data_IF_268397386994
#
_entry.id   IF_268397386994
#
_cell.length_a   1.000
_cell.length_b   1.000
_cell.length_c   1.000
_cell.angle_alpha   90.00
_cell.angle_beta   90.00
_cell.angle_gamma   90.00
#
_symmetry.space_group_name_H-M   'P 1'
#
loop_
_entity.id
_entity.type
_entity.pdbx_description
1 polymer ?
#
# COMPACT_ATOMS: atom_id res chain seq x y z
N UNK A 1 23.73 3.55 -28.65
CA UNK A 1 23.30 4.31 -27.86
C UNK A 1 21.73 4.39 -27.99
N UNK A 2 20.89 3.80 -27.62
CA UNK A 2 18.87 3.60 -28.32
C UNK A 2 18.46 3.66 -26.45
N UNK A 3 18.20 4.60 -26.10
CA UNK A 3 17.51 4.86 -24.76
C UNK A 3 16.24 4.75 -25.12
N UNK A 4 15.40 3.61 -25.32
CA UNK A 4 14.19 3.82 -25.60
C UNK A 4 13.20 3.69 -24.11
N UNK A 5 12.84 4.72 -23.38
CA UNK A 5 12.39 4.95 -22.42
C UNK A 5 11.70 3.84 -21.85
N UNK A 6 11.40 2.88 -20.88
CA UNK A 6 10.63 1.87 -20.19
C UNK A 6 9.90 2.65 -19.19
N UNK A 7 9.23 3.30 -19.56
CA UNK A 7 8.17 4.20 -18.45
C UNK A 7 7.74 3.11 -17.39
N UNK A 8 8.36 3.02 -16.47
CA UNK A 8 7.74 2.55 -15.15
C UNK A 8 6.66 2.98 -14.99
N UNK A 9 5.81 2.03 -14.81
CA UNK A 9 4.49 2.11 -14.16
C UNK A 9 4.43 3.11 -12.90
N UNK A 10 4.24 4.30 -12.98
CA UNK A 10 3.43 5.00 -11.90
C UNK A 10 2.28 5.00 -12.01
N UNK A 11 1.86 3.95 -11.01
CA UNK A 11 0.25 3.54 -10.52
C UNK A 11 0.54 2.81 -9.34
N UNK A 12 1.20 2.95 -9.14
CA UNK A 12 1.55 1.97 -7.38
C UNK A 12 1.81 3.38 -5.95
N UNK A 13 1.99 4.70 -6.50
CA UNK A 13 2.45 6.04 -5.54
C UNK A 13 0.94 6.89 -4.82
N UNK A 14 -0.39 6.50 -5.87
CA UNK A 14 -0.77 7.22 -5.64
C UNK A 14 -2.21 7.42 -4.07
N UNK A 15 -1.50 6.42 -3.53
CA UNK A 15 -3.08 6.29 -2.33
C UNK A 15 -2.11 5.60 -1.20
N UNK A 16 -1.16 5.86 -0.85
CA UNK A 16 -0.65 5.62 0.71
C UNK A 16 0.64 6.83 1.75
N UNK A 17 0.29 8.11 0.88
CA UNK A 17 0.65 9.08 1.50
C UNK A 17 -0.44 10.42 2.30
N UNK A 18 -2.00 9.53 2.07
CA UNK A 18 -3.00 9.98 2.74
C UNK A 18 -3.87 9.92 3.86
N UNK A 19 -3.23 8.54 4.27
CA UNK A 19 -3.30 7.91 5.60
C UNK A 19 -2.32 8.11 7.13
N UNK A 20 -1.25 8.71 6.87
CA UNK A 20 -0.57 8.86 8.14
C UNK A 20 -0.44 10.60 8.23
N UNK A 21 -0.82 10.61 9.25
CA UNK A 21 -1.01 11.75 10.39
C UNK A 21 -2.82 12.64 9.75
N UNK A 22 -3.57 11.91 10.47
CA UNK A 22 -4.57 12.02 11.20
C UNK A 22 -4.60 11.33 12.33
N UNK A 23 -3.67 11.21 13.33
CA UNK A 23 -3.78 11.61 14.64
C UNK A 23 -4.65 12.99 15.11
N UNK A 24 -5.80 13.11 15.85
CA UNK A 24 -5.99 13.95 16.24
C UNK A 24 -5.61 14.75 17.04
N UNK A 25 -4.30 15.43 16.79
CA UNK A 25 -3.86 16.47 17.39
C UNK A 25 -5.23 17.12 18.68
N UNK A 26 -4.80 16.50 19.89
CA UNK A 26 -5.34 17.84 20.67
C UNK A 26 -4.57 18.94 20.77
N UNK A 27 -4.93 19.58 20.00
CA UNK A 27 -4.55 21.07 19.99
C UNK A 27 -5.19 21.69 20.84
N UNK A 28 -4.03 22.41 21.65
CA UNK A 28 -4.22 23.14 23.13
C UNK A 28 -4.44 24.30 22.79
N UNK A 29 -5.73 25.26 22.19
CA UNK A 29 -5.68 26.57 22.02
C UNK A 29 -5.17 27.42 21.38
N UNK A 30 -5.94 27.73 20.29
CA UNK A 30 -5.34 28.97 19.37
C UNK A 30 -6.10 29.57 18.60
N UNK A 31 -6.35 30.73 18.96
CA UNK A 31 -7.87 31.68 18.24
C UNK A 31 -8.00 31.32 17.22
N UNK A 32 -9.50 31.28 16.67
CA UNK A 32 -10.25 31.03 15.66
C UNK A 32 -9.81 32.36 14.24
N UNK A 33 -10.45 31.98 12.95
CA UNK A 33 -10.81 32.83 12.54
C UNK A 33 -12.17 31.96 11.92
N UNK A 34 -13.10 32.62 12.00
CA UNK A 34 -14.83 32.29 12.10
C UNK A 34 -15.31 31.22 10.28
N UNK A 35 -15.47 30.69 10.35
CA UNK A 35 -15.96 29.32 9.28
C UNK A 35 -17.04 28.56 9.93
N UNK A 36 -18.69 28.54 9.22
CA UNK A 36 -19.54 28.00 9.61
C UNK A 36 -19.44 26.66 10.34
N UNK A 37 -20.16 26.95 10.98
CA UNK A 37 -20.60 25.94 12.35
C UNK A 37 -20.13 24.31 11.31
N UNK A 38 -19.08 23.91 11.15
CA UNK A 38 -19.04 21.76 10.97
C UNK A 38 -19.63 21.69 12.31
N UNK A 39 -20.43 20.78 11.93
CA UNK A 39 -21.31 20.15 13.65
C UNK A 39 -19.38 19.62 14.24
N UNK A 40 -19.20 20.19 15.19
CA UNK A 40 -18.13 19.23 15.64
C UNK A 40 -18.54 17.75 16.67
N UNK A 41 -18.25 16.91 15.56
CA UNK A 41 -18.63 15.84 16.17
C UNK A 41 -18.45 15.62 17.73
N UNK A 42 -18.95 15.19 18.24
CA UNK A 42 -18.42 14.79 20.13
C UNK A 42 -17.04 13.71 19.59
N UNK A 43 -16.23 13.64 21.07
CA UNK A 43 -14.95 12.82 20.87
C UNK A 43 -15.23 11.42 20.68
N UNK A 44 -16.76 10.95 21.25
CA UNK A 44 -17.35 9.33 20.65
C UNK A 44 -17.78 9.43 19.19
N UNK A 45 -18.32 10.46 18.74
CA UNK A 45 -19.17 10.11 17.00
C UNK A 45 -17.28 10.63 16.35
N UNK A 46 -16.14 10.95 16.73
CA UNK A 46 -15.51 11.17 15.95
C UNK A 46 -14.70 9.72 16.28
N UNK A 47 -14.39 8.94 17.32
CA UNK A 47 -13.99 8.00 17.14
C UNK A 47 -14.71 6.80 16.49
N UNK A 48 -15.71 6.80 16.57
CA UNK A 48 -16.63 5.89 15.93
C UNK A 48 -15.77 6.36 14.13
N UNK A 49 -16.19 7.30 13.68
CA UNK A 49 -15.58 7.63 12.33
C UNK A 49 -14.19 7.16 12.08
N UNK A 50 -13.72 7.07 13.16
CA UNK A 50 -12.18 6.63 12.77
C UNK A 50 -12.17 4.82 12.71
N UNK A 51 -13.02 4.57 13.62
CA UNK A 51 -13.03 2.68 13.36
C UNK A 51 -13.49 2.40 12.11
N UNK A 52 -14.56 3.48 11.89
CA UNK A 52 -14.54 2.74 10.45
C UNK A 52 -14.16 3.28 8.77
N UNK A 53 -13.01 4.50 9.44
CA UNK A 53 -12.35 4.73 8.33
C UNK A 53 -11.50 3.67 8.43
N UNK A 54 -10.69 3.23 9.35
CA UNK A 54 -9.72 1.75 9.65
C UNK A 54 -10.24 0.57 8.70
N UNK A 55 -11.60 0.76 9.03
CA UNK A 55 -12.66 -0.52 8.23
C UNK A 55 -12.18 -0.70 6.93
N UNK A 56 -12.95 0.64 6.57
CA UNK A 56 -13.02 0.64 5.28
C UNK A 56 -11.23 0.75 4.73
N UNK A 57 -10.05 0.79 5.12
CA UNK A 57 -9.02 0.88 4.91
C UNK A 57 -8.30 -0.51 4.42
N UNK A 58 -8.44 -1.34 5.76
CA UNK A 58 -8.50 -2.66 5.80
C UNK A 58 -8.70 -3.32 5.05
N UNK A 59 -10.65 -3.29 4.54
CA UNK A 59 -10.98 -3.55 3.56
C UNK A 59 -10.00 -3.73 2.25
N UNK A 60 -9.93 -2.23 1.89
CA UNK A 60 -9.36 -1.73 0.61
C UNK A 60 -7.53 -2.42 0.51
N UNK A 61 -6.88 -2.63 1.32
CA UNK A 61 -5.76 -3.13 1.83
C UNK A 61 -5.83 -4.71 1.47
N UNK A 62 -6.63 -5.37 1.66
CA UNK A 62 -7.18 -6.89 1.46
C UNK A 62 -7.16 -7.07 0.50
N UNK A 63 -8.31 -6.15 -0.53
CA UNK A 63 -8.28 -6.22 -1.80
C UNK A 63 -7.37 -6.03 -2.94
N UNK A 64 -6.23 -4.97 -2.46
CA UNK A 64 -5.20 -4.83 -3.25
C UNK A 64 -4.12 -6.03 -2.60
N UNK A 65 -3.96 -6.73 -2.03
CA UNK A 65 -3.26 -7.78 -1.66
C UNK A 65 -3.50 -9.13 -2.61
N UNK A 66 -4.98 -9.42 -2.84
CA UNK A 66 -5.52 -10.34 -3.42
C UNK A 66 -5.38 -10.01 -4.45
N UNK A 67 -5.44 -9.24 -4.98
CA UNK A 67 -4.81 -8.78 -6.64
C UNK A 67 -3.55 -8.88 -7.05
N UNK A 68 -2.38 -8.34 -5.91
CA UNK A 68 -1.24 -8.49 -6.07
C UNK A 68 -1.11 -10.20 -5.67
N UNK A 69 -1.30 -11.31 -4.97
CA UNK A 69 -1.26 -12.54 -4.84
C UNK A 69 -1.43 -13.05 -5.80
N UNK A 70 -2.92 -12.74 -6.74
CA UNK A 70 -3.02 -13.29 -7.94
C UNK A 70 -1.87 -12.87 -9.23
N UNK A 71 -1.54 -11.79 -9.07
CA UNK A 71 -0.30 -11.26 -10.57
C UNK A 71 0.49 -12.35 -9.75
N UNK A 72 0.98 -12.23 -8.79
CA UNK A 72 2.32 -13.33 -8.36
C UNK A 72 1.76 -14.39 -8.42
N UNK A 73 0.95 -15.44 -9.14
CA UNK A 73 0.72 -16.77 -9.12
C UNK A 73 1.08 -16.69 -10.62
N UNK A 74 -0.44 -15.76 -11.28
CA UNK A 74 -0.28 -15.72 -12.79
C UNK A 74 1.12 -15.64 -13.40
N UNK A 75 1.85 -14.64 -12.70
CA UNK A 75 3.55 -14.74 -13.18
C UNK A 75 4.43 -16.15 -13.11
N UNK A 76 3.94 -16.72 -11.73
CA UNK A 76 4.53 -17.47 -11.43
C UNK A 76 4.39 -18.90 -12.61
N UNK A 77 3.43 -18.84 -13.00
CA UNK A 77 2.25 -20.09 -13.96
C UNK A 77 3.03 -19.46 -14.92
N UNK A 78 2.97 -18.32 -15.90
CA UNK A 78 3.66 -17.92 -16.99
C UNK A 78 5.12 -18.40 -16.90
N UNK A 79 6.32 -18.19 -16.50
CA UNK A 79 7.31 -18.69 -16.13
C UNK A 79 7.42 -20.03 -15.80
N UNK A 80 6.67 -20.95 -15.53
CA UNK A 80 6.49 -22.11 -15.40
C UNK A 80 6.29 -22.57 -16.97
N UNK A 81 5.31 -22.33 -17.59
CA UNK A 81 4.89 -22.80 -18.97
C UNK A 81 5.69 -22.22 -20.15
N UNK A 82 6.98 -21.07 -19.71
CA UNK A 82 7.77 -20.79 -20.47
C UNK A 82 8.79 -21.84 -20.34
N UNK A 83 9.18 -22.43 -19.28
CA UNK A 83 10.35 -23.11 -19.09
C UNK A 83 10.01 -24.02 -19.82
N UNK A 84 8.89 -24.94 -19.51
CA UNK A 84 8.06 -26.40 -19.89
C UNK A 84 8.36 -26.05 -21.64
N UNK A 85 8.01 -24.91 -22.16
CA UNK A 85 8.19 -24.65 -23.59
C UNK A 85 9.48 -24.96 -24.33
N UNK A 86 10.43 -24.41 -22.87
CA UNK A 86 12.10 -24.55 -23.45
C UNK A 86 12.71 -23.15 -23.48
N UNK A 87 13.79 -22.78 -23.30
CA UNK A 87 14.44 -21.90 -22.99
C UNK A 87 14.70 -20.80 -24.42
N UNK A 88 14.52 -19.95 -25.06
CA UNK A 88 14.70 -19.38 -26.24
C UNK A 88 16.13 -19.39 -26.68
N UNK A 89 16.48 -19.75 -28.21
CA UNK A 89 18.11 -19.39 -28.09
C UNK A 89 18.46 -17.90 -27.65
N UNK A 90 19.72 -18.30 -26.94
CA UNK A 90 20.43 -16.83 -26.27
C UNK A 90 20.08 -16.56 -24.68
N UNK A 91 19.25 -17.87 -24.37
CA UNK A 91 19.27 -17.77 -23.19
C UNK A 91 20.04 -18.48 -22.48
N UNK A 92 20.95 -17.91 -21.01
CA UNK A 92 22.00 -18.82 -20.35
C UNK A 92 21.50 -19.07 -18.95
N UNK A 93 21.37 -19.79 -18.72
CA UNK A 93 20.92 -20.62 -17.31
C UNK A 93 22.22 -20.65 -16.58
N UNK A 94 21.59 -19.65 -15.55
CA UNK A 94 23.13 -19.97 -14.09
C UNK A 94 22.53 -21.31 -13.22
N UNK A 95 23.79 -22.10 -13.48
CA UNK A 95 23.23 -23.41 -12.72
C UNK A 95 23.16 -23.58 -11.08
N UNK A 96 23.10 -22.45 -10.48
CA UNK A 96 23.53 -22.16 -9.25
C UNK A 96 22.22 -21.75 -8.72
N UNK A 97 21.63 -21.01 -9.44
CA UNK A 97 20.24 -19.98 -8.98
C UNK A 97 19.18 -20.08 -9.90
N UNK A 98 19.10 -20.93 -11.11
CA UNK A 98 18.30 -21.05 -12.18
C UNK A 98 17.59 -20.03 -12.58
N UNK A 99 18.73 -19.14 -12.62
CA UNK A 99 18.31 -18.04 -13.30
C UNK A 99 18.58 -17.98 -15.19
N UNK A 100 18.04 -17.56 -15.93
CA UNK A 100 18.69 -16.90 -17.20
C UNK A 100 18.93 -15.86 -17.47
N UNK A 101 19.52 -15.68 -18.32
CA UNK A 101 20.22 -14.18 -19.09
C UNK A 101 20.70 -14.36 -20.09
N UNK A 102 20.62 -13.03 -20.99
CA UNK A 102 21.32 -13.29 -22.18
C UNK A 102 22.66 -13.59 -22.57
N UNK A 103 22.84 -14.69 -23.00
CA UNK A 103 24.17 -15.25 -23.76
C UNK A 103 24.51 -14.13 -24.66
N UNK A 104 25.33 -13.20 -24.33
CA UNK A 104 26.22 -11.98 -25.23
C UNK A 104 27.42 -12.80 -26.39
N UNK A 105 27.73 -14.29 -26.21
CA UNK A 105 28.00 -15.18 -27.50
C UNK A 105 27.39 -15.12 -28.50
N UNK A 106 26.28 -15.49 -28.01
CA UNK A 106 25.43 -15.98 -29.57
C UNK A 106 24.37 -14.93 -29.94
N UNK A 107 25.11 -14.59 -30.97
CA UNK A 107 24.20 -13.39 -32.33
C UNK A 107 22.58 -13.87 -32.20
N UNK A 108 21.90 -13.23 -32.13
CA UNK A 108 20.37 -12.63 -32.51
C UNK A 108 19.92 -12.10 -33.58
N UNK A 109 19.02 -12.97 -34.35
CA UNK A 109 18.10 -11.76 -35.53
C UNK A 109 17.13 -11.01 -33.92
N UNK A 110 16.61 -9.79 -34.98
CA UNK A 110 15.51 -9.36 -33.97
C UNK A 110 14.26 -10.31 -33.36
N UNK A 111 14.05 -11.25 -33.91
CA UNK A 111 12.36 -11.91 -34.30
C UNK A 111 13.32 -12.65 -32.70
N UNK A 112 14.47 -13.07 -32.83
CA UNK A 112 15.09 -13.97 -31.68
C UNK A 112 15.22 -13.53 -30.24
N UNK A 113 15.93 -12.17 -30.56
CA UNK A 113 15.95 -11.23 -29.64
C UNK A 113 14.86 -10.86 -29.06
N UNK A 114 14.17 -10.64 -29.81
CA UNK A 114 12.67 -10.42 -28.82
C UNK A 114 11.81 -11.35 -28.52
N UNK A 115 11.79 -12.50 -28.52
CA UNK A 115 11.64 -13.50 -28.05
C UNK A 115 12.32 -14.31 -26.74
N UNK A 116 13.77 -13.93 -26.52
CA UNK A 116 14.38 -13.91 -25.47
C UNK A 116 14.33 -12.68 -24.24
N UNK A 117 13.53 -11.84 -25.12
CA UNK A 117 13.69 -10.28 -24.16
C UNK A 117 12.40 -10.85 -23.47
N UNK A 118 11.13 -11.12 -24.16
CA UNK A 118 9.71 -11.83 -23.29
C UNK A 118 10.26 -12.91 -22.48
N UNK A 119 10.96 -13.96 -22.67
CA UNK A 119 11.38 -14.94 -21.66
C UNK A 119 12.13 -14.27 -20.58
N UNK A 120 12.76 -13.71 -20.29
CA UNK A 120 13.28 -12.97 -19.62
C UNK A 120 12.39 -11.86 -18.59
N UNK A 121 11.36 -11.18 -19.20
CA UNK A 121 10.37 -10.60 -18.85
C UNK A 121 9.49 -11.14 -17.93
N UNK A 122 8.78 -12.51 -18.53
CA UNK A 122 8.27 -13.60 -17.39
C UNK A 122 9.33 -13.66 -16.29
N UNK A 123 10.39 -13.83 -16.39
CA UNK A 123 11.11 -14.24 -15.25
C UNK A 123 11.57 -13.38 -13.94
N UNK A 124 11.75 -11.92 -14.69
CA UNK A 124 11.53 -10.80 -14.39
C UNK A 124 10.25 -10.38 -13.23
N UNK A 125 9.28 -10.69 -14.04
CA UNK A 125 7.38 -10.45 -13.38
C UNK A 125 7.60 -11.59 -12.12
N UNK A 126 8.09 -12.46 -12.65
CA UNK A 126 7.80 -13.54 -10.79
C UNK A 126 8.74 -12.64 -9.09
N UNK A 127 9.53 -11.82 -9.68
CA UNK A 127 10.35 -11.21 -8.83
C UNK A 127 9.56 -10.04 -8.32
N UNK A 128 8.99 -9.45 -9.53
CA UNK A 128 8.59 -8.04 -8.96
C UNK A 128 7.17 -8.44 -9.04
N UNK A 129 6.37 -9.33 -9.13
CA UNK A 129 4.64 -9.83 -8.61
C UNK A 129 5.10 -9.93 -7.41
N UNK A 130 6.12 -10.57 -6.47
CA UNK A 130 6.17 -11.59 -6.11
C UNK A 130 6.71 -10.50 -4.40
N UNK A 131 7.51 -9.46 -4.56
CA UNK A 131 7.67 -8.15 -4.24
C UNK A 131 6.45 -7.55 -3.81
N UNK A 132 5.78 -7.14 -4.58
CA UNK A 132 4.72 -6.74 -4.68
C UNK A 132 3.48 -7.02 -3.74
N UNK A 133 3.37 -8.55 -4.04
CA UNK A 133 2.22 -9.24 -3.39
C UNK A 133 2.78 -9.15 -1.59
N UNK A 134 4.42 -8.87 -1.50
CA UNK A 134 4.75 -8.77 -0.24
C UNK A 134 4.34 -7.43 0.55
N UNK A 135 4.79 -6.49 -0.45
CA UNK A 135 4.44 -5.35 0.21
C UNK A 135 2.78 -4.69 0.52
N UNK A 136 2.16 -5.80 -0.16
CA UNK A 136 0.69 -5.36 -0.29
C UNK A 136 0.48 -6.28 1.04
N UNK A 137 0.98 -7.32 1.69
CA UNK A 137 0.40 -8.41 2.47
C UNK A 137 1.03 -7.09 4.53
N UNK A 138 2.21 -6.37 3.90
CA UNK A 138 2.96 -5.65 5.28
C UNK A 138 1.84 -4.02 5.07
N UNK A 139 1.24 -3.65 4.30
CA UNK A 139 0.43 -2.82 4.07
C UNK A 139 -1.02 -3.29 4.63
N UNK A 140 -1.46 -4.44 4.60
CA UNK A 140 -2.43 -4.75 5.25
C UNK A 140 -2.27 -5.31 6.73
N UNK A 141 -1.38 -5.43 7.45
CA UNK A 141 -0.84 -5.34 8.94
C UNK A 141 -0.54 -4.41 9.21
N UNK A 142 -0.32 -3.19 8.24
CA UNK A 142 -0.61 -1.98 9.07
C UNK A 142 -1.60 -1.35 8.90
N UNK A 143 -2.38 -1.67 8.26
CA UNK A 143 -4.03 -1.47 8.02
C UNK A 143 -5.02 -1.91 9.29
N UNK A 144 -4.17 -3.26 9.74
CA UNK A 144 -5.54 -4.00 10.42
C UNK A 144 -4.78 -3.43 12.06
N UNK A 145 -3.31 -2.65 11.77
CA UNK A 145 -2.62 -2.29 13.48
C UNK A 145 -3.44 -0.59 13.61
N UNK A 146 -3.78 -0.06 12.28
CA UNK A 146 -5.16 1.15 12.55
C UNK A 146 -5.62 0.85 13.00
N UNK A 147 -6.51 -0.21 13.00
CA UNK A 147 -8.44 -0.69 13.12
C UNK A 147 -8.11 -1.06 14.78
N UNK A 148 -6.84 -1.87 15.03
CA UNK A 148 -7.07 -2.19 16.60
C UNK A 148 -6.46 -0.80 17.48
N UNK A 149 -6.01 0.24 16.72
CA UNK A 149 -5.49 1.23 17.73
C UNK A 149 -7.07 2.09 17.61
N UNK A 150 -7.95 2.32 16.09
CA UNK A 150 -9.05 3.40 16.58
C UNK A 150 -10.62 2.19 17.78
N UNK A 151 -10.23 0.92 17.48
CA UNK A 151 -11.10 0.40 18.33
C UNK A 151 -11.01 0.63 19.90
N UNK A 152 -9.26 0.42 20.01
CA UNK A 152 -8.65 0.65 21.69
C UNK A 152 -9.15 1.89 21.90
N UNK A 153 -8.99 3.20 21.19
CA UNK A 153 -9.68 4.30 21.51
C UNK A 153 -10.61 4.62 21.81
N UNK A 154 -11.95 3.46 20.89
CA UNK A 154 -13.25 3.65 21.25
C UNK A 154 -13.63 3.40 22.20
N UNK A 155 -13.30 1.74 23.06
CA UNK A 155 -13.22 1.44 24.51
C UNK A 155 -12.87 2.59 25.03
N UNK A 156 -11.50 2.54 25.13
CA UNK A 156 -10.97 3.85 26.29
C UNK A 156 -11.74 5.19 25.96
N UNK A 157 -12.46 5.46 25.11
CA UNK A 157 -13.31 6.77 25.46
C UNK A 157 -14.01 7.08 26.75
N UNK A 158 -13.63 8.20 27.33
CA UNK A 158 -14.09 8.95 28.31
C UNK A 158 -14.86 10.34 27.78
N UNK A 159 -16.15 10.11 28.19
CA UNK A 159 -16.04 11.57 28.19
C UNK A 159 -15.27 12.71 28.75
N UNK A 160 -15.34 14.11 28.17
CA UNK A 160 -14.41 15.18 28.64
C UNK A 160 -15.78 15.79 30.13
N UNK A 161 -15.03 15.21 31.27
CA UNK A 161 -15.88 16.02 31.84
C UNK A 161 -15.82 17.35 31.94
N UNK A 162 -16.80 18.13 31.87
CA UNK A 162 -17.04 19.40 31.47
C UNK A 162 -16.65 19.92 32.65
N UNK A 163 -15.94 20.85 32.26
CA UNK A 163 -14.98 21.76 33.21
C UNK A 163 -15.89 22.55 34.39
N UNK A 164 -16.24 22.11 34.98
CA UNK A 164 -16.97 22.74 36.50
C UNK A 164 -16.95 24.19 36.03
N UNK A 165 -17.95 24.55 35.52
CA UNK A 165 -18.58 26.20 35.25
C UNK A 165 -18.01 26.53 36.75
N UNK A 166 -16.67 27.55 36.53
CA UNK A 166 -15.98 28.17 37.88
C UNK A 166 -17.53 29.10 38.65
N UNK A 167 -17.69 28.52 39.74
CA UNK A 167 -18.76 29.35 40.44
C UNK A 167 -18.53 30.68 40.28
N UNK A 168 -19.50 31.64 39.91
CA UNK A 168 -19.62 32.66 40.46
C UNK A 168 -20.27 33.19 41.68
N UNK A 169 -18.78 33.04 41.96
CA UNK A 169 -18.49 33.67 43.62
C UNK A 169 -18.38 34.74 43.30
N UNK A 170 -19.45 35.53 44.02
CA UNK A 170 -19.26 37.09 44.70
C UNK A 170 -19.55 38.48 44.19
N UNK A 171 -20.41 38.71 43.74
CA UNK A 171 -20.70 39.92 43.43
C UNK A 171 -21.94 40.49 43.42
N UNK A 172 -22.82 40.94 44.57
CA UNK A 172 -23.76 41.77 44.90
C UNK A 172 -23.80 41.47 46.28
N UNK A 173 -23.84 42.35 47.17
CA UNK A 173 -24.00 43.86 47.39
C UNK A 173 -25.37 43.78 48.24
#
# INVERSE_FOLDING_TARGET
MNKKAIAAFAAGATLLAGFAMATPVFAADAQAPKKEAEKELTGLEKAQAAVKTAEAGLEKANTAKAEADKKAADASNDWTAAKTAGAPKGAKEDQTTHVYAKDDSVALTTEEGNTLQKFLDKQTAVTTTAADAAKAAENVKTAQAALTAAQTALTNYKDPVKPAEASESDLSG
#
